data_IF_490249569592
#
_entry.id   IF_490249569592
#
_cell.length_a   1.000
_cell.length_b   1.000
_cell.length_c   1.000
_cell.angle_alpha   90.00
_cell.angle_beta   90.00
_cell.angle_gamma   90.00
#
_symmetry.space_group_name_H-M   'P 1'
#
loop_
_entity.id
_entity.type
_entity.pdbx_description
1 polymer ?
#
# COMPACT_ATOMS: atom_id res chain seq x y z
N UNK A 1 18.12 22.84 -18.91
CA UNK A 1 17.98 21.44 -19.36
C UNK A 1 16.61 21.39 -19.27
N UNK A 2 16.03 20.93 -20.66
CA UNK A 2 14.67 20.48 -21.27
C UNK A 2 14.85 18.46 -20.59
N UNK A 3 14.26 18.83 -19.09
CA UNK A 3 14.01 16.99 -18.63
C UNK A 3 13.71 16.46 -19.87
N UNK A 4 14.68 15.57 -20.67
CA UNK A 4 14.37 14.12 -21.56
C UNK A 4 13.11 13.35 -21.04
N UNK A 5 11.78 13.62 -21.73
CA UNK A 5 10.82 12.91 -21.51
C UNK A 5 11.13 11.67 -21.76
N UNK A 6 10.84 10.26 -20.92
CA UNK A 6 11.14 9.09 -21.15
C UNK A 6 9.88 8.95 -22.02
N UNK A 7 10.87 7.94 -23.25
CA UNK A 7 9.58 7.73 -24.12
C UNK A 7 9.74 6.33 -23.95
N UNK A 8 8.52 5.21 -23.94
CA UNK A 8 8.59 4.30 -23.74
C UNK A 8 7.43 2.95 -24.35
N UNK A 9 7.68 1.72 -25.23
CA UNK A 9 7.44 0.74 -25.62
C UNK A 9 6.77 -0.13 -24.30
N UNK A 10 6.05 -0.94 -23.81
CA UNK A 10 5.56 -1.52 -23.34
C UNK A 10 5.60 -2.79 -23.74
N UNK A 11 5.72 -4.28 -23.64
CA UNK A 11 6.17 -5.64 -23.90
C UNK A 11 5.43 -6.78 -22.93
N UNK A 12 4.45 -7.14 -23.24
CA UNK A 12 3.45 -8.19 -22.42
C UNK A 12 3.74 -9.62 -23.26
N UNK A 13 4.26 -10.32 -22.47
CA UNK A 13 3.56 -11.70 -23.39
C UNK A 13 2.34 -12.95 -22.40
N UNK A 14 1.70 -13.10 -22.91
CA UNK A 14 0.63 -13.37 -22.98
C UNK A 14 0.75 -15.22 -22.65
N UNK A 15 0.61 -15.84 -21.69
CA UNK A 15 0.83 -17.28 -21.67
C UNK A 15 -0.45 -18.06 -21.94
N UNK A 16 -1.36 -17.51 -21.69
CA UNK A 16 -2.56 -18.05 -22.15
C UNK A 16 -3.43 -18.74 -21.27
N UNK A 17 -3.22 -18.21 -19.59
CA UNK A 17 -3.59 -18.75 -18.24
C UNK A 17 -4.19 -17.36 -17.91
N UNK A 18 -3.67 -16.58 -18.18
CA UNK A 18 -4.10 -14.69 -17.89
C UNK A 18 -4.90 -14.51 -18.33
N UNK A 19 -6.26 -14.96 -17.42
CA UNK A 19 -7.37 -14.21 -17.90
C UNK A 19 -7.31 -12.94 -18.15
N UNK A 20 -6.39 -11.90 -17.34
CA UNK A 20 -6.57 -10.55 -17.22
C UNK A 20 -5.18 -9.84 -17.90
N UNK A 21 -4.75 -10.67 -18.62
CA UNK A 21 -3.24 -9.87 -19.30
C UNK A 21 -3.77 -8.42 -19.62
N UNK A 22 -4.98 -8.48 -20.17
CA UNK A 22 -5.45 -6.82 -20.66
C UNK A 22 -5.30 -5.75 -19.87
N UNK A 23 -5.67 -6.54 -18.52
CA UNK A 23 -5.62 -5.20 -17.66
C UNK A 23 -4.13 -5.30 -16.89
N UNK A 24 -3.65 -6.38 -16.76
CA UNK A 24 -1.74 -6.06 -16.61
C UNK A 24 -1.18 -5.15 -17.40
N UNK A 25 -1.19 -5.04 -18.60
CA UNK A 25 -0.77 -4.25 -19.46
C UNK A 25 -1.46 -2.81 -19.58
N UNK A 26 -2.92 -2.54 -18.87
CA UNK A 26 -3.24 -1.37 -18.91
C UNK A 26 -3.06 -1.15 -16.85
N UNK A 27 -2.62 -1.70 -16.40
CA UNK A 27 -2.25 -1.27 -14.91
C UNK A 27 -0.06 -0.99 -14.97
N UNK A 28 0.22 -1.64 -16.28
CA UNK A 28 1.85 -1.21 -16.55
C UNK A 28 1.63 -0.13 -17.45
N UNK A 29 0.85 0.51 -18.03
CA UNK A 29 0.65 2.04 -18.33
C UNK A 29 0.29 2.86 -17.50
N UNK A 30 -0.92 2.52 -16.40
CA UNK A 30 -0.49 3.31 -15.17
C UNK A 30 0.68 3.12 -14.28
N UNK A 31 1.09 2.08 -14.40
CA UNK A 31 2.77 2.04 -13.33
C UNK A 31 3.69 3.16 -14.20
N UNK A 32 3.94 2.88 -15.73
CA UNK A 32 4.78 3.78 -16.72
C UNK A 32 4.41 5.43 -16.18
N UNK A 33 3.26 5.99 -16.10
CA UNK A 33 3.00 7.21 -16.26
C UNK A 33 3.10 7.96 -14.45
N UNK A 34 2.53 7.13 -13.49
CA UNK A 34 3.36 7.57 -12.47
C UNK A 34 4.83 7.37 -12.42
N UNK A 35 5.82 7.01 -13.17
CA UNK A 35 7.05 7.65 -13.04
C UNK A 35 7.14 8.72 -14.22
N UNK A 36 6.61 9.50 -14.57
CA UNK A 36 6.44 10.57 -15.63
C UNK A 36 7.20 9.82 -17.07
N UNK A 37 6.95 8.71 -17.08
CA UNK A 37 7.60 7.96 -18.82
C UNK A 37 6.08 7.83 -19.28
N UNK A 38 5.87 8.62 -20.79
CA UNK A 38 5.25 8.84 -21.61
C UNK A 38 5.39 7.31 -22.28
N UNK A 39 3.97 6.43 -22.82
CA UNK A 39 3.82 5.50 -23.13
C UNK A 39 3.66 5.67 -24.59
N UNK A 40 3.96 5.02 -25.53
CA UNK A 40 4.02 5.49 -27.06
C UNK A 40 3.44 4.67 -27.58
N UNK A 41 3.32 3.42 -27.42
CA UNK A 41 2.47 1.79 -27.18
C UNK A 41 2.91 0.75 -26.82
N UNK A 42 2.23 -0.43 -27.18
CA UNK A 42 2.23 -1.12 -26.29
C UNK A 42 2.23 -2.63 -27.64
N UNK A 43 3.20 -3.46 -27.28
CA UNK A 43 4.03 -5.08 -27.88
C UNK A 43 3.47 -5.93 -27.53
N UNK A 44 2.66 -6.70 -27.53
CA UNK A 44 2.17 -7.85 -26.83
C UNK A 44 2.79 -9.21 -27.76
N UNK A 45 2.77 -10.66 -27.15
CA UNK A 45 2.77 -11.55 -27.68
C UNK A 45 2.05 -13.01 -26.92
N UNK A 46 1.24 -13.92 -27.27
CA UNK A 46 0.89 -15.32 -27.12
C UNK A 46 2.19 -16.19 -26.95
N UNK A 47 2.59 -16.69 -26.29
CA UNK A 47 3.42 -17.51 -26.15
C UNK A 47 2.78 -18.89 -25.44
N UNK A 48 3.36 -19.84 -25.43
CA UNK A 48 3.18 -20.79 -24.41
C UNK A 48 4.09 -20.98 -23.07
N UNK A 49 5.13 -20.70 -23.31
CA UNK A 49 6.33 -20.43 -22.45
C UNK A 49 7.15 -19.20 -23.16
N UNK A 50 7.83 -18.62 -21.96
CA UNK A 50 8.55 -17.48 -22.54
C UNK A 50 10.13 -17.55 -22.55
N UNK A 51 11.17 -16.82 -23.23
CA UNK A 51 11.89 -17.30 -23.73
C UNK A 51 12.96 -17.18 -23.05
N UNK A 52 13.87 -18.69 -22.73
CA UNK A 52 15.00 -18.24 -21.48
C UNK A 52 15.93 -16.89 -21.61
N UNK A 53 16.19 -17.00 -23.19
CA UNK A 53 17.43 -16.05 -23.30
C UNK A 53 16.60 -14.61 -23.58
N UNK A 54 15.29 -14.07 -24.09
CA UNK A 54 14.98 -12.75 -24.75
C UNK A 54 13.40 -12.58 -24.34
N UNK A 55 13.01 -12.97 -23.30
CA UNK A 55 11.42 -13.23 -22.75
C UNK A 55 11.13 -13.71 -23.84
N UNK A 56 10.55 -12.67 -25.21
CA UNK A 56 9.79 -12.66 -26.28
C UNK A 56 10.77 -13.78 -27.50
N UNK A 57 9.73 -13.62 -28.37
CA UNK A 57 10.39 -14.34 -29.38
C UNK A 57 11.64 -13.58 -30.90
N UNK A 58 12.39 -14.78 -31.41
CA UNK A 58 13.18 -13.75 -31.98
C UNK A 58 12.75 -12.39 -33.06
N UNK A 59 11.79 -12.81 -33.73
CA UNK A 59 10.74 -12.11 -34.69
C UNK A 59 10.04 -11.21 -34.08
N UNK A 60 9.80 -11.17 -32.68
CA UNK A 60 9.14 -9.70 -31.95
C UNK A 60 10.09 -8.75 -31.82
N UNK A 61 11.14 -9.62 -31.07
CA UNK A 61 12.37 -9.12 -30.58
C UNK A 61 12.87 -7.36 -31.70
N UNK A 62 12.85 -8.04 -33.15
CA UNK A 62 12.95 -7.17 -34.75
C UNK A 62 11.43 -6.35 -34.60
N UNK A 63 10.64 -6.99 -34.71
CA UNK A 63 9.37 -6.01 -34.41
C UNK A 63 9.27 -4.84 -33.13
N UNK A 64 9.88 -5.13 -32.13
CA UNK A 64 9.77 -3.95 -31.11
C UNK A 64 10.78 -3.33 -31.50
N UNK A 65 12.23 -3.87 -32.19
CA UNK A 65 13.60 -2.70 -32.47
C UNK A 65 12.55 -1.72 -33.55
N UNK A 66 12.15 -2.10 -34.80
CA UNK A 66 11.77 -1.23 -35.96
C UNK A 66 10.72 -0.56 -34.79
N UNK A 67 10.36 -1.13 -34.32
CA UNK A 67 8.70 0.48 -33.74
C UNK A 67 9.39 0.85 -32.60
N UNK A 68 10.33 0.67 -31.65
CA UNK A 68 11.19 1.66 -31.09
C UNK A 68 12.19 3.05 -31.84
N UNK A 69 12.82 2.35 -32.99
CA UNK A 69 12.75 3.13 -34.01
C UNK A 69 11.76 4.05 -34.80
N UNK A 70 11.10 3.70 -34.68
CA UNK A 70 9.69 4.38 -36.03
C UNK A 70 9.30 5.16 -34.75
N UNK A 71 9.31 5.05 -33.48
CA UNK A 71 8.30 5.85 -32.20
C UNK A 71 9.43 6.93 -31.92
N UNK A 72 10.81 6.93 -31.74
CA UNK A 72 11.98 7.63 -31.04
C UNK A 72 11.92 7.18 -29.84
N UNK A 73 11.75 5.89 -29.62
CA UNK A 73 11.51 5.68 -27.80
C UNK A 73 12.65 5.17 -27.73
N UNK A 74 13.11 6.00 -26.25
CA UNK A 74 14.43 5.75 -25.67
C UNK A 74 14.27 4.27 -24.32
N UNK A 75 13.11 3.85 -23.96
CA UNK A 75 12.82 3.08 -23.73
C UNK A 75 12.47 1.50 -23.59
N UNK A 76 12.16 0.23 -22.96
CA UNK A 76 11.83 -0.53 -23.38
C UNK A 76 11.12 -0.89 -21.87
N UNK A 77 9.81 -1.11 -21.80
CA UNK A 77 9.43 -1.65 -20.47
C UNK A 77 8.37 -3.40 -20.43
N UNK A 78 8.59 -4.07 -19.57
CA UNK A 78 8.57 -5.59 -19.63
C UNK A 78 7.89 -5.56 -18.50
N UNK A 79 6.15 -6.40 -18.64
CA UNK A 79 5.97 -6.38 -17.74
C UNK A 79 5.47 -7.48 -16.81
N UNK A 80 6.45 -8.49 -16.86
CA UNK A 80 7.17 -9.60 -15.98
C UNK A 80 8.60 -9.56 -15.57
N UNK A 81 9.10 -9.99 -14.47
CA UNK A 81 10.31 -9.45 -14.16
C UNK A 81 11.34 -10.64 -14.82
N UNK A 82 12.47 -9.45 -15.49
CA UNK A 82 13.37 -10.23 -16.29
C UNK A 82 14.79 -10.46 -15.52
N UNK A 83 15.32 -11.98 -16.02
CA UNK A 83 16.69 -12.42 -15.45
C UNK A 83 17.58 -11.65 -16.01
N UNK A 84 18.96 -11.32 -15.63
CA UNK A 84 19.68 -10.91 -16.04
C UNK A 84 20.49 -10.90 -17.17
N UNK A 85 20.04 -11.85 -18.02
CA UNK A 85 20.80 -12.77 -18.80
C UNK A 85 19.58 -11.82 -19.99
N UNK A 86 18.26 -12.22 -20.07
CA UNK A 86 17.34 -11.33 -20.56
C UNK A 86 17.52 -9.56 -20.83
N UNK A 87 17.71 -9.53 -19.79
CA UNK A 87 18.37 -7.46 -20.14
C UNK A 87 18.95 -7.23 -20.71
N UNK A 88 20.20 -7.98 -20.31
CA UNK A 88 21.49 -7.36 -20.99
C UNK A 88 21.07 -8.35 -22.76
N UNK A 89 20.72 -9.34 -23.07
CA UNK A 89 20.06 -9.38 -24.61
C UNK A 89 19.60 -8.63 -25.33
N UNK A 90 18.35 -8.09 -24.74
CA UNK A 90 17.87 -7.01 -24.68
C UNK A 90 18.13 -5.73 -25.15
N UNK A 91 18.54 -4.90 -24.11
CA UNK A 91 19.52 -4.26 -24.17
C UNK A 91 20.68 -4.01 -25.09
N UNK A 92 21.00 -5.16 -25.87
CA UNK A 92 21.99 -5.42 -26.47
C UNK A 92 21.33 -5.21 -28.63
N UNK A 93 20.28 -6.23 -28.74
CA UNK A 93 19.43 -6.09 -29.58
C UNK A 93 18.56 -4.64 -30.07
N UNK A 94 18.00 -4.21 -28.99
CA UNK A 94 17.21 -3.23 -29.29
C UNK A 94 17.81 -1.66 -29.04
N UNK A 95 19.19 -1.27 -28.44
CA UNK A 95 19.86 -0.25 -28.86
C UNK A 95 19.17 1.06 -27.50
N UNK A 96 18.72 0.28 -26.57
CA UNK A 96 17.87 1.27 -25.75
C UNK A 96 17.89 0.67 -24.31
N UNK A 97 17.43 1.36 -23.37
CA UNK A 97 17.13 1.48 -21.79
C UNK A 97 16.38 0.36 -21.71
N UNK A 98 16.14 -1.22 -21.24
CA UNK A 98 15.13 -2.34 -20.88
C UNK A 98 15.17 -2.57 -19.36
N UNK A 99 13.80 -1.73 -18.98
CA UNK A 99 13.33 -2.29 -17.76
C UNK A 99 12.22 -3.25 -17.76
N UNK A 100 12.12 -3.71 -16.17
CA UNK A 100 10.60 -4.53 -16.20
C UNK A 100 9.85 -3.85 -14.63
N UNK A 101 8.90 -4.53 -15.17
CA UNK A 101 7.92 -4.01 -13.97
C UNK A 101 8.37 -3.63 -12.42
N UNK A 102 9.32 -4.51 -12.04
CA UNK A 102 9.87 -4.67 -10.71
C UNK A 102 10.69 -3.69 -10.85
N UNK A 103 11.78 -2.71 -11.38
CA UNK A 103 12.55 -1.92 -11.19
C UNK A 103 11.54 -0.56 -11.25
N UNK A 104 10.53 -0.60 -12.31
CA UNK A 104 9.09 0.32 -12.63
C UNK A 104 9.19 0.48 -10.98
N UNK A 105 8.00 -0.55 -10.51
CA UNK A 105 7.77 -0.26 -9.30
C UNK A 105 8.66 0.64 -8.17
N UNK A 106 9.94 -0.07 -7.83
CA UNK A 106 11.03 0.40 -7.63
C UNK A 106 11.38 1.98 -7.41
N UNK A 107 11.22 2.20 -8.42
CA UNK A 107 11.44 3.74 -9.29
C UNK A 107 9.93 4.79 -8.98
N UNK A 108 9.01 4.17 -8.63
CA UNK A 108 7.71 4.89 -8.33
C UNK A 108 8.19 5.02 -6.90
N UNK A 109 8.32 4.13 -6.11
CA UNK A 109 8.69 4.15 -4.56
C UNK A 109 9.88 4.84 -4.40
N UNK A 110 11.15 4.62 -5.00
CA UNK A 110 12.30 5.98 -4.84
C UNK A 110 11.69 7.37 -4.69
N UNK A 111 10.83 7.69 -5.70
CA UNK A 111 9.81 9.35 -5.88
C UNK A 111 9.26 9.76 -5.19
N UNK A 112 8.09 8.36 -4.01
CA UNK A 112 6.96 8.05 -3.39
C UNK A 112 7.91 8.66 -1.83
N UNK A 113 9.12 7.85 -1.66
CA UNK A 113 9.75 7.86 -0.41
C UNK A 113 10.18 9.42 -0.02
N UNK A 114 9.43 9.81 1.32
CA UNK A 114 9.84 10.94 2.05
C UNK A 114 10.76 10.81 3.32
N UNK A 115 10.14 9.98 4.20
CA UNK A 115 10.41 9.31 5.09
C UNK A 115 12.63 8.39 5.35
N UNK A 116 12.52 8.70 5.99
CA UNK A 116 13.77 7.75 6.78
C UNK A 116 13.62 6.39 6.55
N UNK A 117 12.86 6.26 7.22
CA UNK A 117 12.61 4.44 6.63
C UNK A 117 11.64 3.97 5.37
N UNK A 118 10.92 4.85 4.77
CA UNK A 118 11.26 4.25 2.94
C UNK A 118 11.76 4.47 2.35
N UNK A 119 12.57 5.29 3.02
CA UNK A 119 13.91 5.58 1.68
C UNK A 119 14.95 4.44 2.05
N UNK A 120 15.12 4.02 2.94
CA UNK A 120 16.42 2.73 3.53
C UNK A 120 15.11 1.44 2.88
N UNK A 121 14.23 1.60 3.20
CA UNK A 121 13.37 0.71 2.60
C UNK A 121 13.48 -0.01 1.31
N UNK A 122 13.30 1.01 0.18
CA UNK A 122 13.23 1.20 -1.42
C UNK A 122 14.51 0.90 -1.35
N UNK A 123 15.81 1.44 -0.68
CA UNK A 123 16.93 1.36 -1.31
C UNK A 123 17.76 -0.25 -1.14
N UNK A 124 16.89 -0.73 0.37
CA UNK A 124 17.20 -2.21 0.27
C UNK A 124 16.71 -3.11 -1.10
N UNK A 125 15.61 -2.61 -1.11
CA UNK A 125 15.10 -3.56 -2.14
C UNK A 125 15.86 -3.72 -3.50
N UNK A 126 16.06 -2.17 -3.87
CA UNK A 126 16.37 -1.91 -5.02
C UNK A 126 18.27 -2.74 -4.82
N UNK A 127 18.47 -2.44 -4.15
CA UNK A 127 20.13 -3.23 -3.86
C UNK A 127 19.63 -4.63 -3.71
N UNK A 128 19.18 -5.17 -3.26
CA UNK A 128 18.76 -6.56 -3.33
C UNK A 128 18.09 -7.34 -4.91
N UNK A 129 17.08 -6.28 -5.63
CA UNK A 129 17.15 -6.53 -6.94
C UNK A 129 18.14 -6.37 -7.99
N UNK A 130 19.04 -5.61 -7.43
CA UNK A 130 20.33 -5.18 -8.37
C UNK A 130 21.51 -6.07 -8.29
N UNK A 131 21.84 -6.85 -7.08
CA UNK A 131 22.35 -7.50 -6.82
C UNK A 131 23.07 -8.26 -7.63
N UNK A 132 21.88 -9.60 -8.20
CA UNK A 132 22.15 -10.34 -9.25
C UNK A 132 22.34 -10.20 -10.21
N UNK A 133 22.21 -8.76 -11.00
CA UNK A 133 22.13 -8.03 -12.17
C UNK A 133 23.27 -7.58 -12.33
N UNK A 134 23.71 -6.89 -11.81
CA UNK A 134 25.09 -6.24 -11.42
C UNK A 134 26.28 -7.13 -11.85
N UNK A 135 26.77 -8.29 -11.24
CA UNK A 135 27.66 -9.47 -11.26
C UNK A 135 27.64 -9.60 -13.28
N UNK A 136 26.26 -9.74 -13.49
CA UNK A 136 25.95 -9.92 -15.16
C UNK A 136 27.16 -9.02 -16.18
N UNK A 137 26.66 -7.95 -15.71
CA UNK A 137 26.98 -7.07 -16.97
C UNK A 137 28.80 -6.70 -17.11
N UNK A 138 29.49 -7.43 -15.74
CA UNK A 138 30.67 -7.49 -16.24
C UNK A 138 31.83 -8.90 -17.33
N UNK A 139 31.27 -9.47 -17.38
CA UNK A 139 31.81 -10.84 -18.35
C UNK A 139 31.42 -10.22 -20.17
N UNK A 140 30.71 -8.98 -20.65
CA UNK A 140 30.76 -8.75 -21.47
C UNK A 140 31.88 -7.99 -21.73
N UNK A 141 32.21 -7.21 -21.01
CA UNK A 141 33.39 -6.43 -20.94
C UNK A 141 34.89 -7.37 -20.97
N UNK A 142 34.64 -8.52 -20.42
CA UNK A 142 35.79 -9.57 -20.57
C UNK A 142 35.96 -10.37 -21.43
N UNK A 143 34.99 -9.90 -22.75
CA UNK A 143 35.77 -10.37 -24.27
C UNK A 143 35.59 -9.61 -25.11
N UNK A 144 35.60 -8.48 -24.77
CA UNK A 144 36.13 -7.23 -25.95
C UNK A 144 37.83 -7.36 -25.37
N UNK A 145 38.30 -7.18 -24.44
CA UNK A 145 39.47 -7.90 -23.89
C UNK A 145 40.28 -8.99 -24.57
N UNK A 146 40.50 -9.11 -25.72
CA UNK A 146 40.98 -10.29 -26.74
C UNK A 146 42.59 -10.09 -27.24
N UNK A 147 42.95 -10.34 -26.24
CA UNK A 147 44.74 -10.10 -26.41
C UNK A 147 45.94 -10.70 -25.31
N UNK A 148 46.41 -11.19 -25.85
CA UNK A 148 47.24 -12.38 -25.00
C UNK A 148 47.37 -12.74 -23.50
N UNK A 149 47.23 -14.00 -23.37
CA UNK A 149 47.62 -14.45 -21.70
C UNK A 149 46.61 -15.30 -20.62
N UNK A 150 47.06 -16.13 -20.31
CA UNK A 150 46.26 -16.95 -19.80
C UNK A 150 46.82 -16.82 -18.38
N UNK A 151 46.13 -16.08 -17.31
CA UNK A 151 46.30 -15.92 -16.29
C UNK A 151 45.34 -14.62 -15.31
N UNK A 152 44.53 -14.30 -16.13
CA UNK A 152 43.72 -13.27 -15.46
C UNK A 152 42.09 -13.84 -15.13
N UNK A 153 41.83 -15.04 -15.38
CA UNK A 153 40.78 -16.18 -14.86
C UNK A 153 40.14 -15.38 -13.46
N UNK A 154 41.25 -15.58 -12.95
CA UNK A 154 41.04 -15.30 -11.27
C UNK A 154 40.73 -14.01 -10.46
N UNK A 155 40.90 -12.44 -11.26
CA UNK A 155 40.92 -11.33 -10.83
C UNK A 155 39.69 -10.86 -10.76
N UNK A 156 38.79 -10.94 -12.52
CA UNK A 156 37.51 -10.56 -12.69
C UNK A 156 36.34 -11.60 -11.47
N UNK A 157 36.57 -12.70 -11.54
CA UNK A 157 36.06 -13.38 -10.32
C UNK A 157 35.89 -12.87 -8.79
N UNK A 158 37.10 -12.51 -8.79
CA UNK A 158 37.72 -12.17 -7.21
C UNK A 158 36.95 -10.68 -6.94
N UNK A 159 36.56 -9.96 -8.22
CA UNK A 159 36.24 -8.58 -8.15
C UNK A 159 34.62 -8.29 -8.26
N UNK A 160 34.22 -9.49 -8.62
CA UNK A 160 32.53 -9.94 -8.61
C UNK A 160 32.43 -10.51 -7.39
N UNK A 161 33.00 -11.12 -6.94
CA UNK A 161 32.56 -11.68 -5.43
C UNK A 161 33.21 -10.46 -4.05
N UNK A 162 33.97 -9.51 -4.59
CA UNK A 162 34.31 -8.29 -3.95
C UNK A 162 32.63 -7.34 -3.38
N UNK A 163 32.81 -7.10 -4.97
CA UNK A 163 31.36 -5.92 -5.73
C UNK A 163 30.06 -6.56 -4.93
N UNK A 164 29.82 -7.98 -4.73
CA UNK A 164 28.54 -9.11 -3.91
C UNK A 164 28.91 -8.65 -2.66
N UNK A 165 29.96 -8.49 -2.00
CA UNK A 165 30.44 -8.44 -0.72
C UNK A 165 29.73 -6.76 0.18
N UNK A 166 30.34 -6.01 -0.74
CA UNK A 166 29.66 -4.61 -0.67
C UNK A 166 28.73 -4.64 -0.51
N UNK A 167 28.09 -5.45 -1.69
CA UNK A 167 26.67 -4.79 -1.76
C UNK A 167 25.70 -5.63 -0.82
N UNK A 168 26.57 -6.64 0.08
CA UNK A 168 25.82 -7.70 0.98
C UNK A 168 25.62 -6.62 2.32
N UNK A 169 27.02 -5.85 2.41
CA UNK A 169 27.34 -5.35 3.71
C UNK A 169 26.57 -3.92 3.78
N UNK A 170 26.61 -3.37 2.90
CA UNK A 170 25.79 -1.95 2.71
C UNK A 170 24.28 -2.43 2.88
N UNK A 171 23.54 -3.43 2.58
CA UNK A 171 22.13 -4.04 2.75
C UNK A 171 22.51 -4.60 4.23
N UNK A 172 23.20 -5.22 5.12
CA UNK A 172 23.29 -5.26 6.49
C UNK A 172 23.13 -4.23 6.90
N UNK A 173 24.48 -3.15 7.02
CA UNK A 173 24.14 -1.99 7.83
C UNK A 173 22.30 -0.92 7.22
N UNK A 174 21.70 -1.25 6.22
CA UNK A 174 20.57 -0.05 6.07
C UNK A 174 19.63 -1.54 7.04
N UNK A 175 19.60 -2.76 6.90
CA UNK A 175 18.73 -3.33 7.71
C UNK A 175 19.07 -2.99 9.24
N UNK A 176 19.89 -3.16 9.64
CA UNK A 176 20.50 -2.53 11.43
C UNK A 176 19.75 -0.96 11.64
N UNK A 177 19.85 -0.37 10.28
CA UNK A 177 19.06 0.83 11.09
C UNK A 177 17.65 1.00 10.64
N UNK A 178 17.20 0.10 9.66
CA UNK A 178 15.59 -0.26 9.67
C UNK A 178 14.84 -1.13 10.96
N UNK A 179 15.92 -2.01 11.48
CA UNK A 179 15.78 -2.16 12.62
C UNK A 179 15.05 -1.43 14.40
N UNK A 180 16.07 -0.26 14.24
CA UNK A 180 15.98 0.49 15.22
C UNK A 180 14.92 1.29 15.15
N UNK A 181 14.24 1.56 13.98
CA UNK A 181 13.04 2.28 13.68
C UNK A 181 12.17 1.62 13.70
N UNK A 182 12.29 0.09 13.77
CA UNK A 182 11.24 -0.68 13.90
C UNK A 182 10.83 -1.09 16.05
N UNK A 183 12.03 -0.53 16.11
CA UNK A 183 11.77 -1.09 18.04
C UNK A 183 11.17 0.28 18.54
N UNK A 184 11.05 1.77 17.64
CA UNK A 184 10.62 2.91 17.86
C UNK A 184 9.09 2.66 17.74
N UNK A 185 8.81 2.03 16.86
CA UNK A 185 7.40 2.01 16.65
C UNK A 185 6.89 1.09 17.40
N UNK A 186 7.67 -0.20 17.73
CA UNK A 186 6.83 -1.12 18.65
C UNK A 186 6.94 -0.61 20.21
N UNK A 187 7.77 0.57 20.49
CA UNK A 187 7.31 1.35 21.67
C UNK A 187 6.09 2.11 21.81
N UNK A 188 6.12 3.30 20.61
CA UNK A 188 4.83 4.00 20.50
C UNK A 188 3.78 3.07 20.37
N UNK A 189 3.67 1.24 19.69
CA UNK A 189 2.50 0.41 19.75
C UNK A 189 2.08 -0.16 21.21
N UNK A 190 2.76 -0.27 21.60
CA UNK A 190 2.65 -0.58 23.16
C UNK A 190 2.07 0.71 23.82
N UNK A 191 2.39 2.28 23.89
CA UNK A 191 1.75 2.92 24.56
C UNK A 191 0.44 3.29 24.06
N UNK A 192 0.10 2.87 22.44
CA UNK A 192 -1.24 2.87 22.31
C UNK A 192 -2.11 1.70 22.58
N UNK A 193 -1.16 0.23 22.88
CA UNK A 193 -2.32 -0.84 23.52
C UNK A 193 -2.61 -0.52 24.95
N UNK A 194 -1.70 0.44 25.83
CA UNK A 194 -1.95 0.46 27.18
C UNK A 194 -3.02 1.61 27.06
N UNK A 195 -3.34 2.56 26.03
CA UNK A 195 -4.60 3.56 26.04
C UNK A 195 -5.41 3.39 25.35
N UNK A 196 -5.80 1.67 24.81
CA UNK A 196 -7.00 1.02 24.27
C UNK A 196 -7.53 2.16 23.11
N UNK A 197 -6.94 2.72 22.97
CA UNK A 197 -7.67 3.38 21.38
C UNK A 197 -8.11 2.59 20.17
N UNK A 198 -9.15 2.44 19.36
CA UNK A 198 -8.89 1.57 18.27
C UNK A 198 -8.24 2.01 17.35
N UNK A 199 -8.16 1.18 15.96
CA UNK A 199 -6.88 1.34 14.94
C UNK A 199 -8.33 0.42 13.63
N UNK A 200 -8.17 1.48 12.95
CA UNK A 200 -8.67 1.53 12.31
C UNK A 200 -8.04 1.81 10.48
N UNK A 201 -7.72 0.66 9.53
CA UNK A 201 -6.84 0.65 8.66
C UNK A 201 -7.50 0.38 7.07
N UNK A 202 -7.02 1.58 6.21
CA UNK A 202 -7.78 1.55 5.05
C UNK A 202 -6.70 0.88 3.98
N UNK A 203 -7.17 -0.53 3.67
CA UNK A 203 -6.87 -1.38 2.42
C UNK A 203 -7.43 -1.70 1.46
N UNK A 204 -6.54 -1.81 0.35
CA UNK A 204 -7.24 -1.94 -1.05
C UNK A 204 -6.36 -1.59 -2.06
N UNK A 205 -6.55 -1.69 -3.42
CA UNK A 205 -5.91 -1.99 -4.83
C UNK A 205 -5.27 -0.07 -5.02
N UNK A 206 -4.23 -0.36 -5.32
CA UNK A 206 -4.00 1.33 -5.65
C UNK A 206 -4.52 2.01 -6.74
N UNK A 207 -5.03 3.26 -6.76
CA UNK A 207 -6.08 3.94 -6.92
C UNK A 207 -7.65 3.36 -6.45
N UNK A 208 -7.76 2.63 -5.88
CA UNK A 208 -8.93 2.11 -5.19
C UNK A 208 -9.72 3.41 -4.18
N UNK A 209 -9.41 4.64 -4.33
CA UNK A 209 -9.15 6.33 -3.27
C UNK A 209 -8.94 6.17 -2.11
N UNK A 210 -8.17 5.28 -1.23
CA UNK A 210 -8.18 4.87 0.12
C UNK A 210 -7.74 6.18 0.92
N UNK A 211 -6.62 7.18 0.11
CA UNK A 211 -6.37 8.13 0.71
C UNK A 211 -7.80 9.75 0.34
N UNK A 212 -8.14 9.18 -0.69
CA UNK A 212 -9.51 10.25 -0.75
C UNK A 212 -10.34 10.04 0.11
N UNK A 213 -10.63 8.52 1.16
CA UNK A 213 -11.73 8.18 1.60
C UNK A 213 -11.07 9.08 3.21
N UNK A 214 -9.87 8.53 3.55
CA UNK A 214 -9.16 9.40 4.86
C UNK A 214 -9.39 11.05 4.74
N UNK A 215 -9.09 11.54 3.59
CA UNK A 215 -9.50 13.04 3.33
C UNK A 215 -10.44 13.72 3.82
N UNK A 216 -11.49 12.57 3.06
CA UNK A 216 -12.83 13.24 3.17
C UNK A 216 -13.27 13.14 4.82
N UNK A 217 -12.54 11.66 5.36
CA UNK A 217 -12.83 11.90 6.82
C UNK A 217 -12.67 12.60 7.66
N UNK A 218 -11.41 13.37 7.37
CA UNK A 218 -10.52 14.31 8.35
C UNK A 218 -11.07 15.80 7.70
N UNK A 219 -12.02 16.00 6.76
CA UNK A 219 -12.38 17.21 6.40
C UNK A 219 -13.96 17.51 7.39
N UNK A 220 -14.70 16.27 7.40
CA UNK A 220 -15.66 16.03 7.66
C UNK A 220 -15.83 16.58 9.55
N UNK A 221 -14.94 15.75 10.29
CA UNK A 221 -14.51 15.11 11.58
C UNK A 221 -13.40 16.27 12.28
N UNK A 222 -12.62 16.55 11.72
CA UNK A 222 -11.63 17.21 12.67
C UNK A 222 -11.29 18.65 12.09
N UNK A 223 -11.73 18.88 10.52
CA UNK A 223 -11.47 20.21 9.70
C UNK A 223 -10.52 20.42 8.88
N UNK A 224 -10.19 21.32 8.04
CA UNK A 224 -9.15 21.65 7.26
C UNK A 224 -7.96 22.17 7.52
N UNK A 225 -7.67 22.16 8.81
CA UNK A 225 -6.51 22.72 10.02
C UNK A 225 -5.43 21.39 9.66
N UNK A 226 -6.26 20.30 9.65
CA UNK A 226 -4.79 19.21 9.66
C UNK A 226 -3.93 18.93 8.19
N UNK A 227 -2.75 18.65 8.26
CA UNK A 227 -2.04 18.60 7.04
C UNK A 227 -2.84 17.24 5.93
N UNK A 228 -3.55 17.49 4.99
CA UNK A 228 -4.22 16.36 4.42
C UNK A 228 -3.24 15.51 3.48
N UNK A 229 -3.73 13.93 3.78
CA UNK A 229 -2.98 13.17 3.24
C UNK A 229 -2.49 13.38 1.25
N UNK A 230 -1.58 13.01 0.79
CA UNK A 230 -1.22 13.61 -0.73
C UNK A 230 -2.56 12.26 -0.99
N UNK A 231 -2.73 13.10 -2.15
CA UNK A 231 -4.05 12.18 -3.10
C UNK A 231 -3.63 12.66 -4.35
N UNK A 232 -3.38 11.83 -5.43
CA UNK A 232 -3.24 11.88 -6.95
C UNK A 232 -3.82 10.40 -7.67
N UNK A 233 -4.90 10.79 -8.77
CA UNK A 233 -5.00 9.75 -9.47
C UNK A 233 -3.86 8.77 -10.10
N UNK A 234 -2.93 8.07 -9.51
CA UNK A 234 -2.18 7.70 -10.31
C UNK A 234 -1.59 6.21 -9.55
N UNK A 235 -0.89 5.41 -9.57
CA UNK A 235 -0.96 4.44 -8.98
C UNK A 235 0.35 4.57 -8.01
N UNK A 236 0.61 4.01 -6.66
CA UNK A 236 1.36 4.28 -5.38
C UNK A 236 1.52 5.92 -5.10
N UNK A 237 0.46 6.67 -4.69
CA UNK A 237 0.36 8.03 -4.75
C UNK A 237 0.61 8.05 -2.96
N UNK A 238 0.47 6.81 -2.43
CA UNK A 238 0.73 6.94 -0.63
C UNK A 238 1.79 5.63 -0.81
N UNK A 239 2.94 6.23 -0.37
CA UNK A 239 3.31 5.00 0.23
C UNK A 239 4.03 5.07 1.96
N UNK A 240 4.10 5.93 2.37
CA UNK A 240 3.85 6.19 3.90
C UNK A 240 2.34 5.81 4.65
N UNK A 241 2.90 5.03 5.78
CA UNK A 241 1.08 5.08 6.60
C UNK A 241 1.14 6.39 7.46
N UNK A 242 0.21 6.67 6.93
CA UNK A 242 -0.79 7.97 7.39
C UNK A 242 -1.09 7.62 8.47
N UNK A 243 -0.83 8.15 9.83
CA UNK A 243 -1.65 7.53 10.78
C UNK A 243 -2.83 9.29 11.58
N UNK A 244 -3.88 8.91 11.64
CA UNK A 244 -4.80 10.38 12.39
C UNK A 244 -5.71 9.84 13.15
N UNK A 245 -5.97 11.22 13.61
CA UNK A 245 -7.08 10.58 15.07
C UNK A 245 -8.34 11.50 14.33
N UNK A 246 -9.35 10.22 14.37
CA UNK A 246 -10.48 10.67 14.02
C UNK A 246 -11.38 10.87 15.34
N UNK A 247 -11.97 12.59 15.40
CA UNK A 247 -12.45 12.76 16.93
C UNK A 247 -14.13 12.49 16.56
N UNK A 248 -14.80 11.83 16.84
CA UNK A 248 -16.21 11.45 16.93
C UNK A 248 -17.19 12.09 17.62
N UNK A 249 -18.21 13.02 17.36
CA UNK A 249 -18.86 13.69 18.37
C UNK A 249 -19.31 13.49 19.61
N UNK A 250 -19.20 11.78 19.92
CA UNK A 250 -19.77 11.45 21.29
C UNK A 250 -18.12 10.98 22.22
N UNK A 251 -17.43 12.06 22.46
CA UNK A 251 -15.87 11.87 22.96
C UNK A 251 -15.21 10.71 22.54
N UNK A 252 -15.55 9.83 21.65
CA UNK A 252 -15.38 8.53 21.22
C UNK A 252 -14.19 8.92 20.13
N UNK A 253 -12.74 8.52 19.80
CA UNK A 253 -11.83 8.74 18.69
C UNK A 253 -11.45 6.74 18.30
N UNK A 254 -10.83 6.91 16.91
CA UNK A 254 -10.09 6.19 16.64
C UNK A 254 -9.38 6.66 15.85
N UNK A 255 -8.11 5.74 15.49
CA UNK A 255 -7.00 6.10 14.91
C UNK A 255 -6.82 5.37 13.24
N UNK A 256 -6.88 6.12 12.33
CA UNK A 256 -7.38 5.74 11.21
C UNK A 256 -5.76 5.87 10.02
N UNK A 257 -5.58 4.45 9.78
CA UNK A 257 -4.44 4.59 9.05
C UNK A 257 -4.28 4.30 8.05
N UNK A 258 -4.23 5.04 6.80
CA UNK A 258 -4.03 4.86 5.33
C UNK A 258 -2.58 4.11 4.86
N UNK A 259 -3.31 2.89 4.28
CA UNK A 259 -1.41 2.22 4.14
C UNK A 259 -1.10 2.24 2.70
N UNK A 260 -0.03 1.45 2.32
CA UNK A 260 0.14 1.15 0.66
C UNK A 260 -0.77 0.51 -0.16
N UNK A 261 -1.35 1.07 -1.32
CA UNK A 261 -2.06 0.21 -2.55
C UNK A 261 -0.99 -0.55 -2.23
N UNK A 262 -2.54 -2.28 -3.07
CA UNK A 262 -1.77 -3.13 -3.16
C UNK A 262 -2.07 -3.14 -4.69
N UNK A 263 -0.75 -3.86 -5.97
CA UNK A 263 -0.74 -4.20 -7.35
C UNK A 263 -0.91 -5.34 -7.43
N UNK A 264 -0.95 -5.70 -8.22
CA UNK A 264 -0.90 -6.79 -9.36
C UNK A 264 0.73 -7.48 -9.38
N UNK A 265 1.31 -8.87 -9.16
CA UNK A 265 2.24 -9.20 -9.62
C UNK A 265 3.39 -8.45 -8.72
N UNK A 266 3.21 -7.82 -7.56
CA UNK A 266 3.93 -7.24 -6.09
C UNK A 266 5.43 -8.62 -6.42
N UNK A 267 6.69 -7.73 -6.50
CA UNK A 267 7.67 -8.81 -6.30
C UNK A 267 7.93 -9.11 -4.63
N UNK A 268 8.70 -10.66 -4.48
CA UNK A 268 8.78 -11.27 -3.32
C UNK A 268 9.73 -10.48 -2.35
N UNK A 269 10.66 -9.59 -2.76
CA UNK A 269 11.37 -8.62 -2.46
C UNK A 269 10.91 -7.90 -1.74
N UNK A 270 9.99 -6.77 -2.32
CA UNK A 270 9.42 -6.08 -2.18
C UNK A 270 8.53 -6.01 -1.28
N UNK A 271 7.40 -7.36 -1.23
CA UNK A 271 6.83 -7.75 0.36
C UNK A 271 7.75 -7.58 1.20
N UNK A 272 8.99 -8.43 1.20
CA UNK A 272 9.77 -8.43 2.93
C UNK A 272 10.11 -7.17 2.79
N UNK A 273 10.52 -6.17 2.08
CA UNK A 273 11.05 -4.79 2.50
C UNK A 273 9.85 -4.37 3.50
N UNK A 274 8.85 -4.26 2.40
CA UNK A 274 7.05 -3.50 3.15
C UNK A 274 6.41 -4.42 3.89
N UNK A 275 7.43 -5.32 4.49
CA UNK A 275 6.41 -6.47 5.70
C UNK A 275 6.51 -5.63 7.18
N UNK A 276 7.18 -4.64 7.36
CA UNK A 276 6.65 -3.77 8.72
C UNK A 276 5.98 -2.60 8.54
N UNK A 277 5.81 -1.97 7.22
CA UNK A 277 4.75 -1.23 7.14
C UNK A 277 3.21 -1.78 6.59
N UNK A 278 3.22 -3.17 5.87
CA UNK A 278 1.85 -4.15 6.33
C UNK A 278 2.16 -5.04 7.66
N UNK A 279 2.65 -5.12 8.45
CA UNK A 279 2.44 -5.54 9.75
C UNK A 279 1.58 -4.73 10.13
N UNK A 280 0.97 -3.23 10.76
CA UNK A 280 0.48 -2.62 10.85
C UNK A 280 -1.46 -2.63 10.56
N UNK A 281 -1.61 -3.12 9.11
CA UNK A 281 -2.22 -3.92 9.00
C UNK A 281 -2.97 -4.73 9.84
N UNK A 282 -1.90 -5.93 10.15
CA UNK A 282 -2.61 -7.07 11.55
C UNK A 282 -2.98 -6.49 12.47
N UNK A 283 -2.34 -5.55 12.78
CA UNK A 283 -2.54 -5.19 14.13
C UNK A 283 -3.69 -4.03 14.33
N UNK A 284 -4.91 -3.95 13.33
CA UNK A 284 -6.03 -2.93 12.91
C UNK A 284 -7.35 -3.85 13.84
N UNK A 285 -8.12 -3.36 14.56
CA UNK A 285 -9.00 -3.57 15.18
C UNK A 285 -10.59 -3.75 14.15
N UNK A 286 -10.51 -3.08 13.28
CA UNK A 286 -11.23 -3.02 11.57
C UNK A 286 -10.07 -2.84 10.66
N UNK A 287 -10.64 -3.52 9.43
CA UNK A 287 -10.07 -2.95 8.06
C UNK A 287 -11.07 -2.29 6.94
N UNK A 288 -10.91 -1.35 6.73
CA UNK A 288 -11.93 -0.36 5.80
C UNK A 288 -11.13 -1.01 4.11
N UNK A 289 -11.97 -1.96 3.59
CA UNK A 289 -11.53 -2.70 2.14
C UNK A 289 -12.21 -1.31 1.18
N UNK A 290 -11.60 -0.49 1.14
CA UNK A 290 -11.51 0.52 -0.26
C UNK A 290 -11.25 -0.51 -1.46
N UNK A 291 -12.74 -0.11 -2.17
CA UNK A 291 -12.69 -0.47 -3.87
C UNK A 291 -13.25 -0.23 -4.39
N UNK A 292 -13.03 0.33 -5.71
CA UNK A 292 -13.38 0.62 -7.04
C UNK A 292 -14.35 0.28 -7.61
N UNK A 293 -15.23 0.65 -7.21
CA UNK A 293 -16.36 -0.26 -8.04
C UNK A 293 -16.58 0.38 -9.33
N UNK A 294 -16.28 1.54 -9.62
CA UNK A 294 -16.45 1.46 -11.09
C UNK A 294 -15.48 0.76 -12.07
N UNK A 295 -14.71 -0.23 -11.25
CA UNK A 295 -13.87 -0.79 -12.06
C UNK A 295 -14.10 -1.97 -12.75
N UNK A 296 -14.74 -2.79 -13.58
CA UNK A 296 -15.28 -3.78 -14.32
C UNK A 296 -14.68 -4.96 -13.54
N UNK A 297 -13.56 -5.07 -13.21
CA UNK A 297 -12.95 -6.80 -12.30
C UNK A 297 -12.36 -6.16 -11.14
N UNK A 298 -13.21 -5.31 -10.44
CA UNK A 298 -13.64 -5.46 -8.67
C UNK A 298 -13.29 -6.70 -7.79
N UNK A 299 -14.12 -7.22 -8.34
CA UNK A 299 -14.08 -9.24 -7.87
C UNK A 299 -13.02 -9.55 -7.97
N UNK A 300 -12.24 -9.20 -9.11
CA UNK A 300 -10.95 -10.16 -8.53
C UNK A 300 -9.93 -8.74 -8.15
N UNK A 301 -10.07 -7.64 -7.91
CA UNK A 301 -9.18 -7.09 -6.93
C UNK A 301 -9.04 -7.38 -5.62
N UNK A 302 -10.33 -7.44 -5.59
CA UNK A 302 -10.69 -8.00 -3.95
C UNK A 302 -10.15 -9.12 -3.34
N UNK A 303 -10.38 -10.26 -4.43
CA UNK A 303 -9.88 -11.89 -3.82
C UNK A 303 -8.18 -11.56 -3.95
N UNK A 304 -7.70 -10.52 -4.70
CA UNK A 304 -6.16 -10.12 -4.94
C UNK A 304 -5.78 -9.31 -3.71
N UNK A 305 -6.63 -9.11 -3.33
CA UNK A 305 -6.13 -7.75 -1.85
C UNK A 305 -6.11 -9.22 -0.54
N UNK A 306 -7.43 -9.78 -0.62
CA UNK A 306 -7.63 -10.82 0.40
C UNK A 306 -6.84 -11.59 0.22
N UNK A 307 -6.49 -12.31 -0.60
CA UNK A 307 -5.00 -13.27 -0.86
C UNK A 307 -3.77 -12.40 -0.14
N UNK A 308 -3.54 -11.14 -0.70
CA UNK A 308 -2.45 -10.71 -0.27
C UNK A 308 -2.32 -10.57 1.30
N UNK A 309 -3.22 -10.13 1.89
CA UNK A 309 -3.76 -9.83 3.39
C UNK A 309 -3.23 -11.39 4.01
N UNK A 310 -3.81 -12.26 3.73
CA UNK A 310 -3.78 -13.67 4.07
C UNK A 310 -2.11 -14.28 4.19
N UNK A 311 -1.21 -13.63 2.62
CA UNK A 311 0.07 -13.74 2.63
C UNK A 311 0.42 -13.39 3.81
N UNK A 312 0.00 -12.31 4.26
CA UNK A 312 0.99 -11.22 5.26
C UNK A 312 0.70 -11.76 6.88
N UNK A 313 -0.58 -12.37 6.56
CA UNK A 313 -1.01 -12.78 8.11
C UNK A 313 -1.98 -12.28 8.49
N UNK A 314 -2.63 -11.72 8.29
CA UNK A 314 -3.78 -10.66 8.16
C UNK A 314 -4.79 -11.53 8.29
N UNK A 315 -5.22 -12.38 9.12
CA UNK A 315 -6.02 -13.10 9.24
C UNK A 315 -7.24 -13.12 10.44
N UNK A 316 -9.04 -13.18 10.21
CA UNK A 316 -9.99 -13.20 11.06
C UNK A 316 -10.21 -11.94 11.47
N UNK A 317 -9.35 -10.25 11.12
CA UNK A 317 -10.05 -8.89 11.82
C UNK A 317 -11.47 -8.76 10.38
N UNK A 318 -12.19 -7.67 11.55
CA UNK A 318 -13.73 -7.33 10.79
C UNK A 318 -12.93 -6.55 9.45
N UNK A 319 -13.74 -6.77 8.77
CA UNK A 319 -13.52 -5.97 7.14
C UNK A 319 -14.77 -5.51 6.98
N UNK A 320 -15.22 -4.24 6.45
CA UNK A 320 -16.15 -3.19 6.05
C UNK A 320 -15.70 -3.30 4.45
N UNK A 321 -15.98 -3.17 3.75
CA UNK A 321 -15.73 -3.20 2.52
C UNK A 321 -16.91 -1.70 1.63
N UNK A 322 -15.86 -0.45 1.35
CA UNK A 322 -16.21 0.43 1.30
C UNK A 322 -15.72 0.90 -0.50
N UNK A 323 -17.30 0.45 -1.18
CA UNK A 323 -17.39 0.75 -2.68
C UNK A 323 -17.37 2.38 -3.04
N UNK A 324 -15.98 2.41 -3.03
CA UNK A 324 -15.55 3.85 -3.41
C UNK A 324 -16.31 3.70 -5.29
N UNK A 325 -16.01 5.48 -5.68
CA UNK A 325 -16.81 5.36 -6.93
C UNK A 325 -17.67 5.25 -7.60
N UNK A 326 -18.49 4.78 -6.71
CA UNK A 326 -19.78 4.31 -6.64
C UNK A 326 -20.76 5.75 -7.81
N UNK A 327 -20.12 6.85 -7.71
CA UNK A 327 -20.80 7.86 -8.97
C UNK A 327 -20.51 7.92 -10.36
N UNK A 328 -19.91 6.68 -10.51
CA UNK A 328 -19.26 6.86 -11.54
C UNK A 328 -20.19 5.29 -12.48
N UNK A 329 -20.78 4.74 -11.19
CA UNK A 329 -21.72 3.74 -12.34
C UNK A 329 -23.07 4.24 -11.87
N UNK A 330 -24.49 3.56 -12.50
CA UNK A 330 -25.62 3.90 -12.22
C UNK A 330 -26.05 2.59 -10.83
N UNK A 331 -25.70 3.39 -9.85
CA UNK A 331 -26.29 2.67 -8.57
C UNK A 331 -26.75 3.69 -7.34
N UNK A 332 -27.41 3.27 -6.77
CA UNK A 332 -28.07 4.46 -5.59
C UNK A 332 -27.22 4.71 -4.93
N UNK A 333 -26.53 6.24 -4.07
CA UNK A 333 -25.86 6.11 -2.80
C UNK A 333 -26.08 7.47 -2.63
N UNK A 334 -26.06 7.53 -0.87
CA UNK A 334 -25.14 6.53 -0.72
C UNK A 334 -26.34 4.99 -0.26
N UNK A 335 -25.62 3.85 0.09
CA UNK A 335 -26.42 2.60 0.28
C UNK A 335 -25.86 1.53 1.07
N UNK A 336 -26.19 0.77 1.86
CA UNK A 336 -25.65 -0.06 3.10
C UNK A 336 -26.46 -1.41 2.84
N UNK A 337 -25.60 -2.55 3.12
CA UNK A 337 -25.59 -3.39 2.52
C UNK A 337 -25.03 -4.18 2.77
N UNK A 338 -25.36 -5.33 4.55
CA UNK A 338 -24.75 -6.02 5.56
C UNK A 338 -23.20 -5.04 5.85
N UNK A 339 -21.94 -5.92 5.53
CA UNK A 339 -20.60 -5.29 5.74
C UNK A 339 -19.99 -4.45 4.28
N UNK A 340 -21.03 -4.04 3.46
CA UNK A 340 -20.67 -3.16 2.42
C UNK A 340 -21.07 -2.01 2.20
N UNK A 341 -21.07 -0.64 2.22
CA UNK A 341 -21.41 0.58 1.84
C UNK A 341 -20.69 1.14 0.54
N UNK A 342 -22.27 1.39 -0.18
CA UNK A 342 -21.73 2.34 -1.70
C UNK A 342 -21.76 3.76 -1.09
N UNK A 343 -20.72 4.22 -1.63
CA UNK A 343 -19.79 5.72 -1.51
C UNK A 343 -19.61 6.20 -2.88
N UNK A 344 -19.15 7.85 -2.25
CA UNK A 344 -18.36 8.73 -3.32
C UNK A 344 -17.60 9.49 -3.07
N UNK A 345 -15.94 8.97 -1.87
CA UNK A 345 -15.35 9.86 -1.78
C UNK A 345 -15.25 11.20 -1.18
N UNK A 346 -14.77 11.21 -3.20
CA UNK A 346 -14.40 12.50 -3.65
C UNK A 346 -15.75 13.25 -3.87
N UNK A 347 -16.94 12.89 -3.33
CA UNK A 347 -18.34 13.69 -3.64
C UNK A 347 -18.52 13.74 -2.07
N UNK A 348 -18.05 13.34 -0.88
CA UNK A 348 -18.57 13.10 0.41
C UNK A 348 -19.50 12.93 0.60
N UNK A 349 -20.13 11.62 -0.62
CA UNK A 349 -21.62 10.99 -0.33
C UNK A 349 -21.21 9.65 0.23
N UNK A 350 -22.15 9.21 1.25
CA UNK A 350 -21.62 7.86 1.70
C UNK A 350 -20.96 7.58 2.98
N UNK A 351 -20.27 8.67 3.37
CA UNK A 351 -18.96 9.13 4.43
C UNK A 351 -19.69 9.03 5.58
N UNK A 352 -20.54 9.51 6.26
CA UNK A 352 -21.79 9.30 7.53
C UNK A 352 -22.09 7.62 7.89
N UNK A 353 -22.36 7.06 6.60
CA UNK A 353 -22.81 5.91 6.66
C UNK A 353 -21.62 4.63 6.95
N UNK A 354 -20.51 5.18 6.94
CA UNK A 354 -19.32 4.31 6.64
C UNK A 354 -18.91 4.77 8.01
N UNK A 355 -18.54 5.74 8.44
CA UNK A 355 -18.54 6.16 10.08
C UNK A 355 -19.44 5.52 10.81
N UNK A 356 -20.39 5.12 10.50
CA UNK A 356 -21.29 4.92 11.51
C UNK A 356 -21.36 3.17 11.37
N UNK A 357 -20.86 2.63 10.46
CA UNK A 357 -20.58 1.31 10.03
C UNK A 357 -19.17 0.74 11.08
N UNK A 358 -18.38 1.61 10.83
CA UNK A 358 -17.27 1.46 11.86
C UNK A 358 -17.18 1.28 13.38
N UNK A 359 -18.51 2.70 14.04
CA UNK A 359 -18.70 3.00 14.64
C UNK A 359 -19.28 1.37 15.85
N UNK A 360 -20.13 0.95 14.84
CA UNK A 360 -20.88 0.02 15.82
C UNK A 360 -20.35 -1.57 15.43
N UNK A 361 -19.07 -1.27 14.44
CA UNK A 361 -18.32 -2.68 14.50
C UNK A 361 -16.88 -2.53 15.54
N UNK A 362 -16.11 -1.25 15.87
CA UNK A 362 -15.29 -0.78 16.57
C UNK A 362 -15.97 -0.97 18.32
N UNK A 363 -16.93 -0.49 18.71
CA UNK A 363 -17.65 -0.06 19.63
C UNK A 363 -18.76 -1.34 19.99
N UNK A 364 -18.50 -2.42 19.71
CA UNK A 364 -19.46 -3.38 20.45
C UNK A 364 -19.83 -3.66 21.70
N UNK A 365 -18.78 -3.26 21.99
CA UNK A 365 -18.70 -3.18 23.96
C UNK A 365 -19.17 -2.46 24.14
N UNK A 366 -19.89 -1.27 24.09
CA UNK A 366 -20.50 -0.47 24.93
C UNK A 366 -21.79 -0.46 25.12
N UNK A 367 -22.19 -0.60 26.31
CA UNK A 367 -23.29 -0.84 27.17
C UNK A 367 -24.04 1.00 27.74
N UNK A 368 -25.15 0.84 26.53
CA UNK A 368 -26.06 2.12 27.48
C UNK A 368 -26.72 1.62 28.71
N UNK A 369 -26.30 2.16 29.62
CA UNK A 369 -26.46 1.97 31.17
C UNK A 369 -26.97 3.73 31.81
N UNK A 370 -27.97 3.43 32.91
CA UNK A 370 -28.10 4.38 33.99
C UNK A 370 -27.58 4.31 34.84
N UNK A 371 -27.12 5.00 35.42
CA UNK A 371 -26.01 5.44 37.05
C UNK A 371 -26.61 6.63 37.83
N UNK A 372 -27.21 6.12 38.91
CA UNK A 372 -26.87 7.16 40.12
C UNK A 372 -25.33 7.18 41.11
N UNK A 373 -25.05 8.48 40.81
CA UNK A 373 -23.68 8.70 41.55
C UNK A 373 -23.96 9.37 42.46
N UNK A 374 -23.76 9.18 43.77
CA UNK A 374 -23.80 10.41 45.32
C UNK A 374 -23.08 11.18 45.00
N UNK A 375 -23.12 12.56 45.93
CA UNK A 375 -22.57 13.75 45.54
C UNK A 375 -21.34 13.41 46.36
N UNK A 376 -20.91 12.74 47.12
CA UNK A 376 -19.61 12.52 47.60
C UNK A 376 -18.85 11.92 46.93
N UNK A 377 -18.97 11.10 45.49
CA UNK A 377 -18.56 10.29 44.28
C UNK A 377 -18.64 11.62 43.38
N UNK A 378 -17.98 12.68 42.91
CA UNK A 378 -18.21 13.33 42.09
C UNK A 378 -17.13 13.10 40.87
N UNK A 379 -15.98 12.40 41.42
CA UNK A 379 -15.19 11.85 40.78
C UNK A 379 -15.29 10.66 39.74
N UNK A 380 -16.62 9.95 40.43
CA UNK A 380 -16.99 9.30 39.43
C UNK A 380 -18.02 9.78 38.20
N UNK A 381 -18.52 11.23 38.71
CA UNK A 381 -19.19 12.01 37.79
C UNK A 381 -18.00 12.39 36.51
N UNK A 382 -17.12 13.15 36.94
CA UNK A 382 -15.52 13.37 36.22
C UNK A 382 -15.19 12.08 35.30
N UNK A 383 -15.07 11.03 35.64
CA UNK A 383 -14.62 9.89 35.27
C UNK A 383 -15.21 9.93 33.49
N UNK A 384 -16.44 9.60 34.23
CA UNK A 384 -17.61 9.35 32.86
C UNK A 384 -17.90 10.40 31.94
N UNK A 385 -17.70 11.83 32.48
CA UNK A 385 -17.85 12.93 31.24
C UNK A 385 -16.70 12.72 30.90
N UNK A 386 -15.68 12.41 31.02
CA UNK A 386 -14.07 12.33 30.30
C UNK A 386 -14.24 11.26 29.59
N UNK A 387 -14.81 9.96 29.63
CA UNK A 387 -14.51 8.80 28.91
C UNK A 387 -15.56 7.98 28.50
N UNK A 388 -16.86 8.51 28.79
CA UNK A 388 -17.85 7.70 28.20
C UNK A 388 -19.02 8.85 27.36
N UNK A 389 -19.82 8.79 26.49
CA UNK A 389 -20.78 9.18 25.87
C UNK A 389 -21.70 9.74 27.06
N UNK A 390 -22.21 10.41 27.54
CA UNK A 390 -23.33 11.18 28.11
C UNK A 390 -24.08 11.59 27.42
N UNK A 391 -25.10 10.83 27.47
CA UNK A 391 -26.52 11.29 26.76
C UNK A 391 -27.35 12.26 27.40
N UNK A 392 -27.66 11.77 28.65
CA UNK A 392 -28.25 12.16 29.88
C UNK A 392 -27.96 12.78 31.11
N UNK A 393 -27.83 13.99 31.90
CA UNK A 393 -27.41 14.27 32.91
C UNK A 393 -28.49 14.94 33.89
N UNK A 394 -29.02 14.26 34.99
CA UNK A 394 -30.00 14.89 36.01
C UNK A 394 -29.41 15.04 37.33
N UNK A 395 -30.23 16.18 37.61
CA UNK A 395 -29.95 16.15 39.56
C UNK A 395 -31.08 15.49 40.68
N UNK A 396 -30.70 14.53 41.01
CA UNK A 396 -31.72 14.38 41.98
C UNK A 396 -31.46 14.26 43.39
N UNK A 397 -32.19 14.02 44.48
CA UNK A 397 -32.05 14.55 45.77
C UNK A 397 -30.73 13.62 46.74
N UNK A 398 -30.81 12.25 45.91
CA UNK A 398 -29.88 11.49 46.54
C UNK A 398 -28.32 11.30 45.17
N UNK A 399 -28.22 11.93 44.15
CA UNK A 399 -27.32 11.89 43.55
C UNK A 399 -27.14 12.38 42.17
N UNK A 400 -26.03 12.79 41.90
CA UNK A 400 -26.50 12.79 39.79
C UNK A 400 -26.77 11.57 38.87
N UNK A 401 -27.80 11.61 38.79
CA UNK A 401 -27.99 10.43 37.39
C UNK A 401 -27.74 10.81 35.96
N UNK A 402 -27.01 10.04 35.49
CA UNK A 402 -26.14 9.95 34.41
C UNK A 402 -26.94 8.92 33.31
N UNK A 403 -27.53 9.28 32.48
CA UNK A 403 -27.63 8.17 31.23
C UNK A 403 -26.31 8.04 29.97
N UNK A 404 -25.96 6.99 30.56
CA UNK A 404 -24.29 7.01 29.95
C UNK A 404 -24.01 6.04 28.67
N UNK A 405 -23.63 5.66 27.64
CA UNK A 405 -22.92 5.26 27.02
C UNK A 405 -21.22 4.69 27.06
N UNK A 406 -21.20 3.47 28.13
CA UNK A 406 -19.69 3.30 28.48
C UNK A 406 -19.44 1.82 28.17
N UNK A 407 -18.40 1.46 28.22
CA UNK A 407 -17.62 0.77 28.01
C UNK A 407 -17.64 -0.41 28.79
N UNK A 408 -17.78 -1.85 28.44
CA UNK A 408 -18.51 -2.95 29.47
C UNK A 408 -17.73 -3.12 30.58
N UNK A 409 -16.51 -3.08 30.49
CA UNK A 409 -15.39 -2.84 31.64
C UNK A 409 -15.99 -2.21 32.58
N UNK A 410 -15.92 -0.90 32.47
CA UNK A 410 -16.37 0.41 33.03
C UNK A 410 -18.06 0.06 33.28
N UNK A 411 -18.87 -0.26 33.27
CA UNK A 411 -20.22 -0.67 33.50
C UNK A 411 -19.85 -1.71 34.71
N UNK A 412 -18.71 -3.18 34.97
CA UNK A 412 -18.38 -3.97 35.76
C UNK A 412 -17.79 -3.43 36.50
N UNK A 413 -16.99 -2.54 36.36
CA UNK A 413 -16.85 -1.69 37.80
C UNK A 413 -17.12 -0.60 38.86
N UNK A 414 -18.20 -0.07 38.02
CA UNK A 414 -19.07 0.94 38.65
C UNK A 414 -20.19 0.40 39.07
N UNK A 415 -21.03 -1.23 38.48
CA UNK A 415 -22.16 -1.25 38.61
C UNK A 415 -23.00 -1.43 39.90
N UNK A 416 -22.21 -0.92 40.85
CA UNK A 416 -22.61 -0.57 42.28
C UNK A 416 -23.77 0.76 42.03
N UNK A 417 -23.77 1.63 40.94
CA UNK A 417 -24.39 2.65 40.63
C UNK A 417 -25.42 2.49 40.06
N UNK A 418 -25.38 1.62 38.77
CA UNK A 418 -26.24 1.15 38.14
C UNK A 418 -27.72 0.95 38.87
N UNK A 419 -28.38 1.36 38.02
CA UNK A 419 -30.58 1.49 38.78
C UNK A 419 -30.81 0.43 37.43
#
# INVERSE_FOLDING_TARGET
MEELLQRAVLVGVNLGNEADFAYSMEELTNLAEACDVEVIGQVTQNLQRVNPSHYIGKGKIEEVAAYVNEVDANMVIFNDELSPSQIRNLEADLDCKVIDRTILILDIFAQRAKTKEAQLQVEVAHLQYMMPRLIGLRESLGRQSGGVGTKNKGVGEKKLELDRRKIEEQISVLNKDLEALVAQRQTQRKQRKKNEIPVVALVGYTNAGKSTTMNAMLEIYNGTEEKQVFEKDMLFATLETSVRNIDLPDNKSFLLTDTVGFVSKLPHHLVKAFRSTLEEVAEADLLIHVVDYANPNYEQLIDITNETLKKIGVENIPTIYAYNKSDMVDVEIPKVQEERVYLSAKKHVGMEELVEMIRSNIYKEYTKCEMLIPYDQGQVVSYFNNHAHVLSTSYENEGTKLEIECKTSDYEKYKRFAI
#
